data_IF_170534184445
#
_entry.id   IF_170534184445
#
_cell.length_a   1.000
_cell.length_b   1.000
_cell.length_c   1.000
_cell.angle_alpha   90.00
_cell.angle_beta   90.00
_cell.angle_gamma   90.00
#
_symmetry.space_group_name_H-M   'P 1'
#
loop_
_entity.id
_entity.type
_entity.pdbx_description
1 polymer ?
#
# COMPACT_ATOMS: atom_id res chain seq x y z
N UNK A 1 13.02 22.78 13.69
CA UNK A 1 12.87 21.63 13.92
C UNK A 1 14.28 20.91 12.48
N UNK A 2 14.84 19.99 13.38
CA UNK A 2 16.31 19.71 11.80
C UNK A 2 16.07 18.76 11.27
N UNK A 3 15.88 19.62 9.65
CA UNK A 3 15.38 18.63 8.65
C UNK A 3 16.13 17.41 8.74
N UNK A 4 17.29 16.71 8.83
CA UNK A 4 18.13 15.66 9.15
C UNK A 4 17.42 14.58 9.93
N UNK A 5 16.24 14.93 10.64
CA UNK A 5 15.41 13.81 11.13
C UNK A 5 14.99 12.85 10.24
N UNK A 6 14.51 13.34 9.63
CA UNK A 6 13.69 12.77 8.62
C UNK A 6 14.66 11.87 7.43
N UNK A 7 15.72 11.94 7.05
CA UNK A 7 16.81 11.40 6.41
C UNK A 7 18.02 10.40 6.92
N UNK A 8 18.14 10.36 8.61
CA UNK A 8 19.34 9.66 9.29
C UNK A 8 18.42 8.76 10.69
N UNK A 9 18.62 7.71 10.82
CA UNK A 9 18.42 7.36 12.51
C UNK A 9 19.06 7.74 13.37
N UNK A 10 19.56 9.03 13.78
CA UNK A 10 20.79 8.99 14.57
C UNK A 10 19.87 10.31 15.40
N UNK A 11 19.14 11.01 15.21
CA UNK A 11 18.52 12.42 15.63
C UNK A 11 17.61 11.88 16.55
N UNK A 12 17.28 12.83 17.60
CA UNK A 12 15.78 12.66 17.95
C UNK A 12 14.73 13.86 17.87
N UNK A 13 13.23 12.35 17.74
CA UNK A 13 12.20 13.08 16.94
C UNK A 13 11.31 13.09 17.86
N UNK A 14 10.66 14.32 18.15
CA UNK A 14 9.46 14.71 19.10
C UNK A 14 8.61 14.01 18.41
N UNK A 15 7.03 14.10 19.05
CA UNK A 15 5.84 13.30 18.90
C UNK A 15 5.19 13.70 17.21
N UNK A 16 5.80 15.46 16.99
CA UNK A 16 5.28 15.86 16.06
C UNK A 16 5.72 15.57 14.79
N UNK A 17 6.98 15.81 15.52
CA UNK A 17 8.52 15.46 14.36
C UNK A 17 8.02 13.90 13.49
N UNK A 18 7.89 13.05 14.63
CA UNK A 18 7.04 11.50 14.02
C UNK A 18 5.87 11.74 13.04
N UNK A 19 4.98 12.09 13.58
CA UNK A 19 3.66 12.47 12.67
C UNK A 19 3.72 13.33 11.55
N UNK A 20 4.41 14.79 11.33
CA UNK A 20 4.90 15.87 10.33
C UNK A 20 5.50 14.60 9.40
N UNK A 21 6.28 14.05 9.90
CA UNK A 21 7.38 13.30 8.65
C UNK A 21 7.04 12.18 7.80
N UNK A 22 5.89 11.29 8.72
CA UNK A 22 5.45 10.57 8.26
C UNK A 22 4.17 11.20 7.32
N UNK A 23 3.28 11.83 7.40
CA UNK A 23 2.10 12.61 7.03
C UNK A 23 3.15 13.22 5.41
N UNK A 24 4.11 13.83 5.27
CA UNK A 24 4.76 13.91 4.31
C UNK A 24 5.13 12.82 3.39
N UNK A 25 5.68 11.87 4.39
CA UNK A 25 6.34 11.05 3.23
C UNK A 25 4.79 9.72 2.62
N UNK A 26 4.12 9.94 2.95
CA UNK A 26 2.31 9.47 3.14
C UNK A 26 2.33 9.90 1.37
N UNK A 27 2.33 10.97 1.38
CA UNK A 27 2.06 12.00 0.52
C UNK A 27 3.28 11.57 -0.27
N UNK A 28 4.29 11.52 -0.09
CA UNK A 28 5.34 11.86 -1.39
C UNK A 28 5.22 9.95 -1.50
N UNK A 29 4.80 9.34 -1.05
CA UNK A 29 4.68 8.16 -1.35
C UNK A 29 3.46 7.37 -2.07
N UNK A 30 2.40 8.95 -2.16
CA UNK A 30 1.09 8.23 -2.55
C UNK A 30 1.33 8.52 -3.72
N UNK A 31 1.89 10.17 -4.26
CA UNK A 31 2.16 10.75 -5.54
C UNK A 31 3.47 9.54 -6.39
N UNK A 32 4.17 8.87 -5.77
CA UNK A 32 4.77 7.49 -6.07
C UNK A 32 4.31 6.57 -6.96
N UNK A 33 2.98 6.51 -6.25
CA UNK A 33 2.53 5.31 -6.76
C UNK A 33 1.07 5.83 -8.21
N UNK A 34 0.77 7.11 -7.61
CA UNK A 34 -0.01 7.94 -9.16
C UNK A 34 0.91 7.96 -10.12
N UNK A 35 2.22 8.71 -10.36
CA UNK A 35 2.97 8.93 -11.50
C UNK A 35 3.95 7.96 -11.66
N UNK A 36 4.63 7.14 -10.99
CA UNK A 36 5.50 6.62 -10.69
C UNK A 36 6.94 7.35 -10.73
N UNK A 37 8.01 6.77 -11.06
CA UNK A 37 9.44 7.65 -10.65
C UNK A 37 10.02 7.39 -12.20
N UNK A 38 9.61 7.46 -13.47
CA UNK A 38 10.19 7.86 -14.31
C UNK A 38 10.53 6.16 -14.83
N UNK A 39 12.13 6.72 -15.20
CA UNK A 39 12.92 5.09 -15.46
C UNK A 39 13.22 4.24 -14.15
N UNK A 40 13.21 4.72 -12.96
CA UNK A 40 13.75 4.23 -11.70
C UNK A 40 13.03 2.94 -11.60
N UNK A 41 13.56 1.83 -11.15
CA UNK A 41 12.69 1.20 -10.78
C UNK A 41 11.61 1.00 -9.37
N UNK A 42 11.10 0.10 -9.49
CA UNK A 42 9.52 0.92 -8.41
C UNK A 42 10.26 0.56 -7.20
N UNK A 43 11.06 -0.63 -7.23
CA UNK A 43 11.84 -1.32 -5.67
C UNK A 43 12.35 -0.40 -4.88
N UNK A 44 13.28 0.54 -6.18
CA UNK A 44 14.09 1.42 -5.07
C UNK A 44 13.49 2.67 -4.69
N UNK A 45 12.14 3.15 -5.02
CA UNK A 45 10.85 4.01 -4.14
C UNK A 45 10.27 3.69 -2.65
N UNK A 46 10.35 2.31 -3.22
CA UNK A 46 9.60 2.04 -1.93
C UNK A 46 10.96 1.13 -0.90
N UNK A 47 12.06 1.01 -1.20
CA UNK A 47 13.03 0.96 -0.24
C UNK A 47 13.76 2.26 0.46
N UNK A 48 13.11 3.08 -0.40
CA UNK A 48 13.49 4.54 0.36
C UNK A 48 12.35 4.83 1.15
N UNK A 49 11.01 4.63 1.03
CA UNK A 49 10.24 5.18 2.21
C UNK A 49 10.18 4.29 2.85
N UNK A 50 10.50 3.02 2.91
CA UNK A 50 10.98 2.02 4.40
C UNK A 50 12.04 2.66 4.85
N UNK A 51 12.75 2.62 4.37
CA UNK A 51 14.25 3.30 5.08
C UNK A 51 13.80 5.07 5.88
N UNK A 52 13.20 5.52 5.38
CA UNK A 52 12.57 7.19 6.12
C UNK A 52 11.57 6.88 7.05
N UNK A 53 10.48 5.74 6.93
CA UNK A 53 9.44 5.33 8.17
C UNK A 53 10.27 4.84 9.19
N UNK A 54 11.43 4.06 8.55
CA UNK A 54 12.00 3.35 10.10
C UNK A 54 13.33 4.25 10.79
N UNK A 55 13.69 4.82 10.13
CA UNK A 55 14.49 6.40 10.54
C UNK A 55 13.67 7.11 11.04
N UNK A 56 12.45 7.49 11.13
CA UNK A 56 11.91 8.67 12.07
C UNK A 56 11.10 7.67 13.40
N UNK A 57 11.18 6.41 13.27
CA UNK A 57 10.22 5.40 14.44
C UNK A 57 11.43 4.99 15.27
N UNK A 58 13.44 4.77 14.84
CA UNK A 58 13.94 5.07 15.40
C UNK A 58 14.80 6.12 16.28
N UNK A 59 14.39 7.51 15.42
CA UNK A 59 14.15 8.93 16.01
C UNK A 59 13.79 8.83 17.39
N UNK A 60 12.41 8.36 16.72
CA UNK A 60 11.48 8.54 18.07
C UNK A 60 11.62 7.93 19.46
N UNK A 61 12.35 6.75 19.41
CA UNK A 61 12.66 5.72 20.47
C UNK A 61 13.47 6.25 20.83
N UNK A 62 14.96 7.00 20.17
CA UNK A 62 16.13 7.78 20.83
C UNK A 62 15.98 9.01 21.71
N UNK A 63 14.48 9.87 21.15
CA UNK A 63 14.05 10.86 21.62
C UNK A 63 13.50 10.39 23.20
N UNK A 64 12.90 9.12 23.12
CA UNK A 64 12.09 8.70 24.52
C UNK A 64 13.03 7.76 25.37
N UNK A 65 14.26 8.10 25.04
CA UNK A 65 15.68 6.83 26.23
C UNK A 65 15.54 5.58 25.58
N UNK A 66 14.76 5.05 24.56
CA UNK A 66 14.54 3.31 25.02
C UNK A 66 15.33 2.53 23.41
N UNK A 67 15.71 1.69 23.67
CA UNK A 67 16.73 1.33 22.30
C UNK A 67 15.73 0.42 21.40
N UNK A 68 16.41 0.65 20.28
CA UNK A 68 15.90 0.68 18.89
C UNK A 68 15.68 -0.53 18.24
N UNK A 69 15.58 -1.54 19.02
CA UNK A 69 14.60 -3.01 18.57
C UNK A 69 13.57 -2.97 18.33
N UNK A 70 12.77 -2.60 18.74
CA UNK A 70 11.13 -2.27 18.21
C UNK A 70 10.74 -1.62 17.11
N UNK A 71 11.60 -0.55 16.65
CA UNK A 71 11.46 0.18 15.81
C UNK A 71 11.32 -0.33 14.66
N UNK A 72 11.84 -1.54 13.98
CA UNK A 72 11.14 -2.16 13.21
C UNK A 72 10.14 -2.91 13.32
N UNK A 73 9.38 -2.58 14.27
CA UNK A 73 8.04 -3.73 14.20
C UNK A 73 7.10 -2.66 13.47
N UNK A 74 6.69 -1.79 13.87
CA UNK A 74 6.16 -0.69 12.61
C UNK A 74 6.10 -1.49 11.29
N UNK A 75 7.30 -1.06 10.83
CA UNK A 75 7.63 -1.36 9.14
C UNK A 75 7.45 -2.75 8.76
N UNK A 76 8.02 -3.78 9.97
CA UNK A 76 7.52 -5.35 9.54
C UNK A 76 6.56 -5.30 9.42
N UNK A 77 5.26 -5.58 10.21
CA UNK A 77 3.58 -5.72 10.28
C UNK A 77 3.24 -4.88 8.85
N UNK A 78 3.56 -3.39 8.59
CA UNK A 78 3.31 -2.59 7.64
C UNK A 78 3.60 -3.14 6.78
N UNK A 79 4.60 -3.99 6.26
CA UNK A 79 5.10 -4.78 4.67
C UNK A 79 4.17 -6.05 4.37
N UNK A 80 3.04 -6.81 5.91
CA UNK A 80 2.36 -7.48 6.05
C UNK A 80 0.72 -7.01 5.12
N UNK A 81 0.84 -5.77 6.25
CA UNK A 81 -0.61 -5.35 5.72
C UNK A 81 -0.86 -5.03 4.67
N UNK A 82 0.66 -4.33 3.66
CA UNK A 82 0.77 -4.05 2.69
C UNK A 82 0.18 -4.89 1.37
N UNK A 83 0.62 -6.31 1.94
CA UNK A 83 -0.12 -7.34 1.06
C UNK A 83 -1.32 -7.97 1.43
N UNK A 84 -1.66 -7.71 2.37
CA UNK A 84 -3.19 -8.16 2.49
C UNK A 84 -4.23 -6.90 2.23
N UNK A 85 -3.79 -5.55 2.07
CA UNK A 85 -4.34 -4.59 1.29
C UNK A 85 -4.19 -5.07 -0.44
N UNK A 86 -3.37 -5.37 -0.98
CA UNK A 86 -2.88 -5.75 -2.24
C UNK A 86 -4.01 -7.10 -2.24
N UNK A 87 -3.53 -8.07 -1.93
CA UNK A 87 -4.90 -9.19 -1.73
C UNK A 87 -6.44 -8.85 -1.78
N UNK A 88 -6.64 -8.20 -0.43
CA UNK A 88 -8.05 -7.37 -0.35
C UNK A 88 -8.11 -6.27 -2.24
N UNK A 89 -8.03 -5.84 -2.18
CA UNK A 89 -7.98 -4.96 -3.83
C UNK A 89 -7.97 -5.48 -4.90
N UNK A 90 -7.02 -7.16 -5.09
CA UNK A 90 -7.23 -7.73 -5.79
C UNK A 90 -8.78 -8.35 -6.43
N UNK A 91 -9.34 -8.79 -5.49
CA UNK A 91 -10.51 -9.52 -5.02
C UNK A 91 -12.01 -8.50 -5.96
N UNK A 92 -12.14 -7.48 -5.56
CA UNK A 92 -13.53 -6.32 -6.18
C UNK A 92 -12.72 -5.72 -7.99
N UNK A 93 -11.11 -6.14 -7.78
CA UNK A 93 -10.56 -5.55 -9.24
C UNK A 93 -10.89 -6.92 -10.08
N UNK A 94 -10.50 -8.22 -9.84
CA UNK A 94 -10.67 -9.17 -10.79
C UNK A 94 -12.71 -8.80 -10.70
N UNK A 95 -13.26 -9.42 -9.97
CA UNK A 95 -14.86 -9.08 -10.49
C UNK A 95 -15.05 -8.31 -10.72
N UNK A 96 -14.70 -6.96 -11.07
CA UNK A 96 -15.03 -6.03 -11.57
C UNK A 96 -15.05 -6.30 -13.57
N UNK A 97 -13.47 -6.66 -13.59
CA UNK A 97 -12.93 -7.53 -14.88
C UNK A 97 -13.33 -8.33 -15.30
N UNK A 98 -14.23 -9.14 -14.73
CA UNK A 98 -15.40 -10.34 -14.70
C UNK A 98 -16.10 -9.43 -15.93
N UNK A 99 -17.04 -8.96 -14.78
CA UNK A 99 -18.70 -8.43 -15.33
C UNK A 99 -18.25 -7.46 -16.50
N UNK A 100 -16.92 -6.63 -16.63
CA UNK A 100 -16.74 -5.93 -18.05
C UNK A 100 -16.43 -7.00 -19.14
N UNK A 101 -15.86 -7.87 -18.82
CA UNK A 101 -15.55 -8.98 -19.77
C UNK A 101 -17.02 -10.02 -20.53
N UNK A 102 -17.77 -9.84 -19.21
CA UNK A 102 -18.65 -10.99 -19.21
C UNK A 102 -19.58 -9.64 -20.76
N UNK A 103 -19.76 -8.49 -20.10
CA UNK A 103 -20.44 -7.45 -21.30
C UNK A 103 -20.26 -7.31 -22.48
N UNK A 104 -18.76 -7.16 -22.50
CA UNK A 104 -18.18 -6.78 -24.04
C UNK A 104 -18.72 -8.38 -24.60
N UNK A 105 -19.00 -9.88 -24.01
CA UNK A 105 -19.27 -10.85 -24.75
C UNK A 105 -20.53 -10.83 -24.64
N UNK A 106 -21.59 -9.52 -24.76
CA UNK A 106 -22.96 -9.72 -25.23
C UNK A 106 -23.97 -10.20 -23.57
N UNK A 107 -23.16 -10.33 -22.72
CA UNK A 107 -24.41 -10.51 -21.27
C UNK A 107 -24.85 -9.49 -20.60
N UNK A 108 -26.17 -8.96 -20.33
CA UNK A 108 -26.68 -8.50 -19.52
C UNK A 108 -26.23 -8.55 -18.16
N UNK A 109 -25.26 -7.47 -17.92
CA UNK A 109 -24.62 -6.75 -16.42
C UNK A 109 -26.08 -6.69 -15.84
N UNK A 110 -26.77 -5.81 -16.30
CA UNK A 110 -28.11 -5.84 -15.66
C UNK A 110 -28.20 -6.28 -14.94
N UNK A 111 -29.12 -7.55 -15.14
CA UNK A 111 -29.41 -8.61 -15.08
C UNK A 111 -28.53 -9.61 -14.46
N UNK A 112 -28.86 -9.27 -13.08
CA UNK A 112 -28.16 -10.72 -11.68
C UNK A 112 -27.79 -12.36 -12.11
N UNK A 113 -29.34 -12.93 -13.00
CA UNK A 113 -29.42 -14.02 -12.85
C UNK A 113 -28.33 -14.22 -14.34
N UNK A 114 -28.61 -13.48 -15.45
CA UNK A 114 -28.14 -13.94 -16.85
C UNK A 114 -26.70 -13.67 -16.27
N UNK A 115 -25.87 -12.55 -15.53
CA UNK A 115 -24.41 -12.65 -14.98
C UNK A 115 -24.07 -13.74 -14.58
N UNK A 116 -25.35 -14.18 -13.33
CA UNK A 116 -24.43 -15.58 -12.67
C UNK A 116 -24.62 -16.37 -13.24
N UNK A 117 -25.32 -16.47 -14.44
CA UNK A 117 -25.13 -18.02 -15.20
C UNK A 117 -23.84 -17.77 -16.38
N UNK A 118 -23.82 -16.49 -16.71
CA UNK A 118 -22.72 -16.52 -17.50
C UNK A 118 -21.14 -16.79 -17.09
N UNK A 119 -21.05 -16.43 -15.78
CA UNK A 119 -20.23 -16.60 -14.88
C UNK A 119 -19.72 -17.51 -14.72
N UNK A 120 -20.99 -18.72 -14.39
CA UNK A 120 -21.10 -20.58 -14.14
C UNK A 120 -20.74 -20.81 -15.37
N UNK A 121 -20.74 -20.70 -16.99
CA UNK A 121 -20.46 -21.12 -17.35
C UNK A 121 -19.01 -22.09 -17.38
N UNK A 122 -19.22 -23.67 -18.13
CA UNK A 122 -17.75 -24.09 -18.18
C UNK A 122 -16.80 -23.48 -19.55
N UNK A 123 -16.11 -23.00 -18.54
CA UNK A 123 -14.84 -22.54 -19.96
C UNK A 123 -14.74 -20.45 -19.41
N UNK A 124 -15.69 -20.00 -18.89
CA UNK A 124 -15.70 -18.81 -18.91
C UNK A 124 -14.42 -18.07 -18.09
N UNK A 125 -13.84 -19.29 -17.02
CA UNK A 125 -12.66 -18.57 -16.27
C UNK A 125 -11.18 -18.37 -16.85
N UNK A 126 -11.19 -19.75 -17.98
CA UNK A 126 -9.96 -20.24 -19.04
C UNK A 126 -10.21 -18.83 -20.16
N UNK A 127 -11.36 -18.49 -20.73
CA UNK A 127 -11.46 -17.57 -21.04
C UNK A 127 -11.04 -16.04 -21.24
N UNK A 128 -11.55 -15.19 -19.93
CA UNK A 128 -11.36 -14.64 -19.01
C UNK A 128 -9.55 -14.64 -19.16
N UNK A 129 -9.01 -15.86 -18.42
CA UNK A 129 -7.74 -15.83 -18.35
C UNK A 129 -6.97 -15.29 -19.66
N UNK A 130 -7.53 -16.30 -20.77
CA UNK A 130 -6.69 -15.78 -21.92
C UNK A 130 -6.79 -13.86 -22.29
N UNK A 131 -7.92 -13.67 -21.78
CA UNK A 131 -8.37 -11.98 -22.41
C UNK A 131 -7.33 -11.39 -21.76
N UNK A 132 -7.03 -11.84 -20.20
CA UNK A 132 -6.38 -11.00 -19.57
C UNK A 132 -4.63 -11.21 -19.44
N UNK A 133 -4.49 -12.02 -20.87
CA UNK A 133 -2.77 -12.39 -21.39
C UNK A 133 -3.20 -11.56 -22.29
N UNK A 134 -3.84 -11.46 -23.33
CA UNK A 134 -3.89 -10.67 -24.73
C UNK A 134 -4.43 -9.26 -24.79
N UNK A 135 -5.38 -9.17 -23.11
CA UNK A 135 -5.20 -7.51 -22.91
C UNK A 135 -4.65 -6.92 -21.68
N UNK A 136 -3.48 -6.50 -22.05
CA UNK A 136 -2.71 -5.63 -21.41
C UNK A 136 -3.00 -4.42 -20.53
N UNK A 137 -4.48 -3.80 -21.11
CA UNK A 137 -5.30 -2.33 -20.61
C UNK A 137 -6.07 -2.68 -19.22
N UNK A 138 -6.73 -4.00 -19.19
CA UNK A 138 -7.14 -4.93 -18.72
C UNK A 138 -6.25 -5.17 -17.34
N UNK A 139 -5.07 -5.67 -17.58
CA UNK A 139 -4.33 -6.62 -16.58
C UNK A 139 -3.62 -4.98 -15.58
N UNK A 140 -3.73 -4.13 -16.58
CA UNK A 140 -3.18 -2.78 -16.15
C UNK A 140 -4.11 -1.91 -15.09
N UNK A 141 -5.85 -2.18 -15.40
CA UNK A 141 -6.52 -2.01 -14.64
C UNK A 141 -6.68 -2.01 -12.89
N UNK A 142 -6.51 -4.01 -13.34
CA UNK A 142 -6.11 -4.76 -11.92
C UNK A 142 -5.50 -4.19 -10.93
N UNK A 143 -3.95 -4.16 -11.43
CA UNK A 143 -3.11 -3.30 -10.96
C UNK A 143 -3.25 -2.14 -10.59
N UNK A 144 -3.53 -0.87 -11.29
CA UNK A 144 -4.07 0.12 -10.36
C UNK A 144 -4.74 -0.19 -9.39
N UNK A 145 -6.26 -1.12 -9.13
CA UNK A 145 -6.57 -0.91 -7.79
C UNK A 145 -5.83 -1.40 -6.87
N UNK A 146 -5.23 -2.28 -7.27
CA UNK A 146 -4.33 -3.56 -6.06
C UNK A 146 -3.31 -2.33 -5.65
N UNK A 147 -2.85 -1.33 -6.54
CA UNK A 147 -1.47 -0.77 -5.93
C UNK A 147 -2.40 0.31 -4.68
N UNK A 148 -3.74 0.79 -4.69
CA UNK A 148 -4.43 1.81 -3.79
C UNK A 148 -4.20 1.18 -2.57
N UNK A 149 -5.12 -0.01 -2.97
CA UNK A 149 -5.49 -0.92 -1.69
C UNK A 149 -4.76 -1.24 -0.95
N UNK A 150 -3.21 -1.26 -1.32
CA UNK A 150 -2.03 -2.47 -1.00
C UNK A 150 -1.06 -0.95 -0.21
N UNK A 151 -1.56 0.29 -0.88
CA UNK A 151 -1.22 1.52 0.06
C UNK A 151 -1.57 2.02 0.81
N UNK A 152 -3.38 1.84 1.19
CA UNK A 152 -3.91 1.61 2.80
C UNK A 152 -3.60 1.29 3.19
N UNK A 153 -3.14 -0.11 2.96
CA UNK A 153 -2.93 -1.47 4.35
C UNK A 153 -1.76 -1.36 4.40
N UNK A 154 -0.37 -0.87 4.34
CA UNK A 154 1.06 0.06 4.57
C UNK A 154 0.61 0.99 5.22
N UNK A 155 0.13 2.10 4.84
CA UNK A 155 0.11 3.23 5.49
C UNK A 155 -1.39 2.84 7.45
N UNK A 156 -1.99 2.43 7.04
CA UNK A 156 -2.86 1.98 8.04
C UNK A 156 -2.40 1.69 9.33
N UNK A 157 -1.42 0.83 9.46
CA UNK A 157 -0.44 0.09 10.26
C UNK A 157 0.60 1.11 10.59
N UNK A 158 1.18 1.50 9.84
CA UNK A 158 2.16 2.73 10.25
C UNK A 158 1.49 3.73 11.23
N UNK A 159 -0.19 4.14 10.97
CA UNK A 159 -0.69 5.50 11.54
C UNK A 159 -0.97 4.81 12.90
N UNK A 160 -1.58 3.39 13.11
CA UNK A 160 -1.75 3.04 14.35
C UNK A 160 0.02 2.86 15.42
N UNK A 161 0.66 2.49 14.91
CA UNK A 161 1.93 2.28 15.08
C UNK A 161 2.59 3.87 15.76
N UNK A 162 2.59 4.62 14.54
CA UNK A 162 2.48 6.71 14.96
C UNK A 162 1.98 6.89 16.35
N UNK A 163 0.74 7.12 16.32
CA UNK A 163 -0.10 7.28 17.52
C UNK A 163 0.34 6.76 18.72
N UNK A 164 0.43 5.11 18.66
CA UNK A 164 1.22 4.70 19.77
C UNK A 164 2.66 5.17 20.51
N UNK A 165 3.63 5.28 19.11
CA UNK A 165 5.10 5.76 19.78
C UNK A 165 4.66 7.56 19.85
N UNK A 166 3.79 7.96 19.09
CA UNK A 166 3.56 9.50 19.52
C UNK A 166 3.43 9.64 21.27
N UNK A 167 2.60 8.69 22.01
CA UNK A 167 2.45 9.10 23.17
C UNK A 167 3.40 8.23 24.51
N UNK A 168 4.54 8.10 24.25
CA UNK A 168 6.09 7.31 24.58
C UNK A 168 6.81 8.11 25.35
N UNK A 169 6.27 8.63 26.60
CA UNK A 169 7.20 9.25 27.67
C UNK A 169 8.34 9.10 27.67
N UNK A 170 9.71 10.19 27.70
CA UNK A 170 10.34 10.15 28.01
C UNK A 170 11.11 9.17 29.12
N UNK A 171 11.73 7.91 29.20
CA UNK A 171 12.38 7.42 30.04
C UNK A 171 13.91 8.00 30.85
N UNK A 172 13.20 8.68 32.14
CA UNK A 172 14.59 9.68 32.71
C UNK A 172 15.76 8.57 33.02
#
# INVERSE_FOLDING_TARGET
MNPLVLFLPVYRASATALLAGLAVLAVADFVRIQFGLGSVPIWIGMLAVWFFVLSLFINRRRHAGRGVGLAFLPLGLAIVGKGIGAIAGLMPGIYNAMVEFAAENGVDTSDQAALAEAMGEPGFQQEFQRALQENPEMLEQLTGATGLASFIGFWLVILAFAIWFSRMSRQG
#
